data_IF_844289341936
#
_entry.id   IF_844289341936
#
_cell.length_a   1.000
_cell.length_b   1.000
_cell.length_c   1.000
_cell.angle_alpha   90.00
_cell.angle_beta   90.00
_cell.angle_gamma   90.00
#
_symmetry.space_group_name_H-M   'P 1'
#
loop_
_entity.id
_entity.type
_entity.pdbx_description
1 polymer ?
#
# COMPACT_ATOMS: atom_id res chain seq x y z
N UNK A 1 11.35 16.78 12.65
CA UNK A 1 10.46 17.47 12.08
C UNK A 1 9.40 16.52 11.54
N UNK A 2 8.13 17.11 11.56
CA UNK A 2 6.91 16.09 10.67
C UNK A 2 7.35 16.18 9.08
N UNK A 3 6.90 14.58 8.97
CA UNK A 3 6.61 14.89 7.45
C UNK A 3 5.80 15.67 6.77
N UNK A 4 6.04 16.17 5.49
CA UNK A 4 5.24 16.92 4.86
C UNK A 4 4.73 15.89 4.16
N UNK A 5 3.41 16.32 3.95
CA UNK A 5 2.38 15.52 2.73
C UNK A 5 2.49 16.42 1.83
N UNK A 6 2.91 15.33 1.40
CA UNK A 6 2.90 15.33 -0.68
C UNK A 6 1.40 14.73 -1.23
N UNK A 7 0.81 15.11 -2.12
CA UNK A 7 0.09 14.28 -3.19
C UNK A 7 0.77 13.08 -3.53
N UNK A 8 0.22 11.45 -4.01
CA UNK A 8 0.86 10.67 -4.63
C UNK A 8 0.78 11.44 -6.35
N UNK A 9 1.64 11.16 -6.85
CA UNK A 9 2.36 10.96 -8.19
C UNK A 9 1.18 10.58 -8.98
N UNK A 10 0.58 9.24 -8.43
CA UNK A 10 -0.76 8.42 -9.11
C UNK A 10 -1.93 9.14 -9.70
N UNK A 11 -2.46 10.07 -8.46
CA UNK A 11 -3.37 10.77 -8.60
C UNK A 11 -3.10 11.65 -10.28
N UNK A 12 -2.16 12.48 -10.38
CA UNK A 12 -2.47 13.29 -11.67
C UNK A 12 -1.93 12.34 -13.16
N UNK A 13 -1.50 11.17 -13.14
CA UNK A 13 -1.31 10.34 -14.33
C UNK A 13 -2.45 9.52 -14.03
N UNK A 14 -3.79 9.16 -13.39
CA UNK A 14 -5.42 8.87 -13.54
C UNK A 14 -5.53 10.00 -14.00
N UNK A 15 -5.68 11.57 -13.71
CA UNK A 15 -6.40 12.22 -13.58
C UNK A 15 -6.16 13.13 -15.43
N UNK A 16 -5.05 13.16 -15.88
CA UNK A 16 -4.37 12.93 -16.91
C UNK A 16 -4.74 11.88 -17.96
N UNK A 17 -5.08 10.37 -17.80
CA UNK A 17 -5.50 9.34 -18.42
C UNK A 17 -6.62 9.98 -18.48
N UNK A 18 -7.43 10.50 -17.54
CA UNK A 18 -9.02 10.12 -18.06
C UNK A 18 -9.35 11.26 -18.64
N UNK A 19 -8.35 12.55 -18.81
CA UNK A 19 -8.46 13.76 -19.57
C UNK A 19 -8.38 13.46 -21.38
N UNK A 20 -7.42 12.69 -20.88
CA UNK A 20 -6.97 12.30 -22.85
C UNK A 20 -7.70 11.11 -23.05
N UNK A 21 -8.00 10.23 -22.44
CA UNK A 21 -8.42 9.07 -22.98
C UNK A 21 -10.34 9.35 -23.03
N UNK A 22 -10.66 9.60 -22.23
CA UNK A 22 -12.31 9.65 -21.90
C UNK A 22 -12.57 11.49 -22.75
N UNK A 23 -12.29 12.41 -21.75
CA UNK A 23 -12.28 13.84 -21.77
C UNK A 23 -12.40 14.52 -23.47
N UNK A 24 -10.89 13.77 -23.91
CA UNK A 24 -10.64 14.49 -25.31
C UNK A 24 -11.79 14.03 -26.52
N UNK A 25 -11.55 12.52 -26.26
CA UNK A 25 -12.42 11.73 -27.06
C UNK A 25 -14.17 11.90 -26.68
N UNK A 26 -14.70 12.23 -26.02
CA UNK A 26 -15.84 12.96 -25.82
C UNK A 26 -16.08 14.07 -25.74
N UNK A 27 -15.16 15.09 -25.94
CA UNK A 27 -15.11 16.60 -26.74
C UNK A 27 -14.88 16.94 -27.72
N UNK A 28 -16.02 17.14 -29.01
CA UNK A 28 -16.06 16.62 -30.40
C UNK A 28 -14.90 18.32 -31.02
N UNK A 29 -14.15 17.78 -31.92
CA UNK A 29 -13.26 18.19 -32.93
C UNK A 29 -13.40 19.97 -32.98
N UNK A 30 -14.28 20.67 -32.62
CA UNK A 30 -14.71 21.45 -33.01
C UNK A 30 -15.14 22.56 -32.06
N UNK A 31 -15.57 22.09 -30.47
CA UNK A 31 -15.65 22.48 -29.14
C UNK A 31 -15.09 23.31 -28.74
N UNK A 32 -15.45 24.43 -28.02
CA UNK A 32 -14.55 25.02 -27.02
C UNK A 32 -14.05 24.50 -25.90
N UNK A 33 -14.29 23.67 -25.78
CA UNK A 33 -13.94 22.58 -24.55
C UNK A 33 -13.15 21.90 -24.64
N UNK A 34 -12.52 21.47 -26.56
CA UNK A 34 -11.08 20.80 -26.73
C UNK A 34 -9.98 21.62 -26.04
N UNK A 35 -9.95 23.17 -26.09
CA UNK A 35 -9.01 23.81 -25.85
C UNK A 35 -8.70 23.75 -24.42
N UNK A 36 -10.13 24.10 -23.88
CA UNK A 36 -10.05 24.04 -22.10
C UNK A 36 -9.20 22.90 -21.80
N UNK A 37 -9.45 21.64 -21.93
CA UNK A 37 -9.05 20.27 -22.03
C UNK A 37 -7.91 19.98 -22.03
N UNK A 38 -7.05 20.67 -22.99
CA UNK A 38 -5.56 20.90 -23.76
C UNK A 38 -5.37 21.52 -22.48
N UNK A 39 -5.57 22.80 -22.23
CA UNK A 39 -4.96 23.63 -21.56
C UNK A 39 -5.13 22.67 -19.72
N UNK A 40 -6.28 22.34 -19.61
CA UNK A 40 -5.62 21.72 -18.40
C UNK A 40 -4.89 20.44 -18.16
N UNK A 41 -4.90 19.42 -19.24
CA UNK A 41 -3.41 18.56 -19.39
C UNK A 41 -2.68 19.22 -19.32
N UNK A 42 -1.94 20.24 -20.40
CA UNK A 42 -0.52 20.86 -19.93
C UNK A 42 -0.38 21.74 -18.66
N UNK A 43 -1.91 22.00 -17.94
CA UNK A 43 -1.23 22.68 -16.73
C UNK A 43 -0.98 21.44 -15.50
N UNK A 44 -1.83 20.30 -15.47
CA UNK A 44 -1.64 19.26 -14.29
C UNK A 44 0.14 18.43 -15.16
N UNK A 45 0.05 18.79 -16.09
CA UNK A 45 1.31 18.16 -16.25
C UNK A 45 2.80 18.98 -15.86
N UNK A 46 2.56 20.10 -15.87
CA UNK A 46 3.16 21.54 -15.28
C UNK A 46 3.53 21.20 -13.85
N UNK A 47 2.23 21.14 -13.19
CA UNK A 47 2.19 20.84 -11.72
C UNK A 47 3.15 19.86 -11.23
N UNK A 48 2.58 18.65 -11.86
CA UNK A 48 3.36 17.04 -11.57
C UNK A 48 5.01 17.51 -11.81
N UNK A 49 5.44 18.05 -12.95
CA UNK A 49 6.86 18.38 -12.55
C UNK A 49 7.20 19.65 -11.70
N UNK A 50 6.30 20.60 -11.47
CA UNK A 50 7.08 21.12 -10.41
C UNK A 50 6.76 20.82 -9.08
N UNK A 51 6.15 19.42 -8.63
CA UNK A 51 6.23 18.60 -7.50
C UNK A 51 7.18 17.78 -7.35
N UNK A 52 7.74 17.38 -8.27
CA UNK A 52 9.11 16.75 -8.56
C UNK A 52 10.28 17.41 -7.74
N UNK A 53 10.24 18.99 -8.70
CA UNK A 53 11.16 19.72 -8.33
C UNK A 53 10.84 20.22 -6.43
N UNK A 54 10.16 20.00 -5.91
CA UNK A 54 9.88 20.19 -4.36
C UNK A 54 10.45 18.89 -4.00
N UNK A 55 10.19 17.48 -4.32
CA UNK A 55 10.33 16.89 -3.52
C UNK A 55 12.16 16.69 -3.93
N UNK A 56 12.39 17.13 -4.44
CA UNK A 56 14.06 17.09 -4.72
C UNK A 56 14.45 18.18 -3.97
N UNK A 57 14.05 18.77 -3.64
CA UNK A 57 13.78 19.78 -2.78
C UNK A 57 14.18 19.78 -1.08
N UNK A 58 12.87 18.94 -1.18
CA UNK A 58 12.86 18.19 0.03
C UNK A 58 14.02 17.26 0.31
N UNK A 59 13.78 16.24 -0.21
CA UNK A 59 15.16 15.31 -0.51
C UNK A 59 16.54 16.10 -0.42
N UNK A 60 16.79 17.21 -0.86
CA UNK A 60 18.23 17.95 -0.72
C UNK A 60 18.23 18.36 0.87
N UNK A 61 17.54 18.61 1.40
CA UNK A 61 17.31 19.50 2.56
C UNK A 61 16.81 18.28 3.94
N UNK A 62 16.87 17.16 3.67
CA UNK A 62 16.46 15.66 4.16
C UNK A 62 15.58 16.08 4.99
N UNK A 63 14.21 16.60 4.56
CA UNK A 63 12.98 16.74 4.89
C UNK A 63 12.29 15.52 4.71
N UNK A 64 11.69 14.87 5.28
CA UNK A 64 10.82 13.47 5.02
C UNK A 64 9.59 13.58 4.25
N UNK A 65 9.06 13.39 3.47
CA UNK A 65 7.88 13.20 2.34
C UNK A 65 7.45 12.52 2.93
N UNK A 66 5.95 12.44 2.84
CA UNK A 66 4.84 11.54 3.55
C UNK A 66 3.93 11.57 2.09
N UNK A 67 3.48 10.59 1.36
CA UNK A 67 2.97 10.28 0.09
C UNK A 67 1.49 10.30 0.82
N UNK A 68 0.84 11.08 -0.36
CA UNK A 68 -0.93 10.52 0.35
C UNK A 68 -1.63 10.55 -0.73
N UNK A 69 -2.43 9.58 -0.82
CA UNK A 69 -3.43 9.46 -1.81
C UNK A 69 -5.01 9.79 -1.40
N UNK A 70 -5.35 10.22 -0.56
CA UNK A 70 -6.68 10.91 -0.41
C UNK A 70 -6.09 11.38 1.28
N UNK A 71 -7.29 12.08 1.57
CA UNK A 71 -7.61 13.30 2.58
C UNK A 71 -7.94 12.88 3.58
N UNK A 72 -8.31 11.46 3.34
CA UNK A 72 -9.65 10.72 4.68
C UNK A 72 -8.30 9.83 5.50
N UNK A 73 -7.09 10.41 5.46
CA UNK A 73 -6.28 9.56 6.68
C UNK A 73 -7.13 9.83 8.10
N UNK A 74 -7.93 9.12 8.83
CA UNK A 74 -8.63 9.31 9.88
C UNK A 74 -7.08 9.09 11.11
N UNK A 75 -7.32 10.55 11.12
CA UNK A 75 -5.71 9.81 12.24
C UNK A 75 -6.77 9.81 13.74
N UNK A 76 -5.76 8.44 13.71
CA UNK A 76 -5.95 6.67 14.23
C UNK A 76 -5.08 6.33 13.67
N UNK A 77 -4.01 4.86 13.49
CA UNK A 77 -4.04 4.75 15.43
C UNK A 77 -2.49 4.84 15.37
N UNK A 78 -2.10 4.77 16.25
CA UNK A 78 -0.55 4.38 16.47
C UNK A 78 -0.62 2.84 16.90
N UNK A 79 0.19 2.21 15.70
CA UNK A 79 0.51 0.69 15.96
C UNK A 79 1.03 -0.08 17.21
N UNK A 80 -1.34 -0.81 17.00
CA UNK A 80 -1.83 -2.10 18.13
C UNK A 80 -1.61 -3.02 17.46
N UNK A 81 -0.91 -2.87 15.74
CA UNK A 81 -0.32 -4.18 14.83
C UNK A 81 0.76 -5.39 15.92
N UNK A 82 1.16 -4.61 16.69
CA UNK A 82 2.57 -5.46 17.36
C UNK A 82 2.71 -6.48 18.55
N UNK A 83 0.98 -7.04 18.88
CA UNK A 83 0.81 -7.65 19.91
C UNK A 83 -0.51 -9.27 19.61
N UNK A 84 0.20 -9.11 18.32
CA UNK A 84 -0.71 -10.42 18.29
C UNK A 84 -0.18 -11.87 17.33
N UNK A 85 1.59 -11.65 17.76
CA UNK A 85 2.14 -12.73 17.32
C UNK A 85 2.89 -13.26 18.38
N UNK A 86 2.11 -13.51 19.80
CA UNK A 86 2.35 -14.32 20.77
C UNK A 86 1.47 -15.38 20.49
N UNK A 87 2.04 -16.80 20.21
CA UNK A 87 1.45 -18.14 20.23
C UNK A 87 1.24 -18.86 21.88
N UNK A 88 0.16 -19.26 21.33
CA UNK A 88 -0.39 -19.84 22.55
C UNK A 88 -0.08 -21.15 22.72
N UNK A 89 1.18 -21.46 23.15
CA UNK A 89 1.48 -23.08 23.60
C UNK A 89 2.10 -22.42 24.96
N UNK A 90 2.08 -23.35 26.29
CA UNK A 90 1.28 -24.66 26.48
C UNK A 90 0.45 -24.52 27.62
N UNK A 91 -0.36 -25.06 28.42
CA UNK A 91 -0.33 -25.38 29.38
C UNK A 91 -0.43 -27.22 29.36
N UNK A 92 0.52 -28.36 29.81
CA UNK A 92 -0.11 -29.82 30.67
C UNK A 92 -0.04 -30.77 30.17
N UNK A 93 1.29 -30.89 29.69
CA UNK A 93 1.92 -32.85 30.68
C UNK A 93 1.02 -33.77 30.13
N UNK A 94 1.54 -34.39 29.74
CA UNK A 94 1.65 -36.16 29.11
C UNK A 94 3.04 -36.83 29.62
N UNK A 95 3.26 -37.39 30.36
CA UNK A 95 4.17 -38.51 30.77
C UNK A 95 4.56 -39.31 29.38
N UNK A 96 5.93 -39.69 29.39
CA UNK A 96 6.73 -40.96 28.87
C UNK A 96 6.41 -41.95 28.89
N UNK A 97 5.50 -42.77 28.55
CA UNK A 97 5.50 -44.17 29.10
C UNK A 97 6.39 -44.86 27.72
N UNK A 98 7.51 -45.32 28.05
CA UNK A 98 8.74 -46.09 27.63
C UNK A 98 8.31 -47.62 27.45
N UNK A 99 8.22 -48.06 25.99
CA UNK A 99 7.60 -49.72 25.60
C UNK A 99 8.90 -50.58 26.44
N UNK A 100 8.36 -51.50 27.45
CA UNK A 100 8.48 -52.73 27.98
C UNK A 100 9.20 -53.40 27.09
N UNK A 101 10.13 -54.71 27.08
CA UNK A 101 11.03 -55.36 25.78
C UNK A 101 9.60 -56.86 25.58
N UNK A 102 9.40 -57.18 24.80
CA UNK A 102 8.73 -58.67 24.64
C UNK A 102 9.43 -59.40 24.81
N UNK A 103 8.81 -60.59 25.78
CA UNK A 103 9.04 -61.73 25.69
C UNK A 103 8.54 -63.09 24.83
N UNK A 104 9.68 -63.38 24.12
CA UNK A 104 8.72 -64.54 23.24
C UNK A 104 8.00 -65.40 23.81
N UNK A 105 7.11 -66.41 23.33
CA UNK A 105 7.10 -67.62 23.37
C UNK A 105 5.57 -67.62 22.31
N UNK A 106 5.90 -68.87 21.42
CA UNK A 106 4.69 -69.66 21.21
C UNK A 106 3.34 -70.05 20.67
N UNK A 107 3.12 -69.90 19.51
CA UNK A 107 2.71 -71.35 18.97
C UNK A 107 1.36 -71.90 19.29
N UNK A 108 0.25 -71.91 19.22
CA UNK A 108 -0.37 -73.06 18.22
C UNK A 108 -1.95 -73.17 17.93
N UNK A 109 -2.63 -72.82 17.08
CA UNK A 109 -3.80 -73.17 16.35
C UNK A 109 -4.01 -74.98 16.14
N UNK A 110 -5.09 -75.84 16.34
CA UNK A 110 -6.49 -75.03 15.44
C UNK A 110 -7.74 -75.04 16.43
#
# INVERSE_FOLDING_TARGET
>A
MEPIPLPSHIHYELLLQLLERQTMLAVGRKSPQQEQVHELIVTLRKALTQQKQLEESCQRANVPIDYRWSLNHTASEPSVLNAIASPPAEPVESEPIQPEPVPSSESCHP
#
